data_IF_853707386543
#
_entry.id   IF_853707386543
#
_cell.length_a   1.000
_cell.length_b   1.000
_cell.length_c   1.000
_cell.angle_alpha   90.00
_cell.angle_beta   90.00
_cell.angle_gamma   90.00
#
_symmetry.space_group_name_H-M   'P 1'
#
loop_
_entity.id
_entity.type
_entity.pdbx_description
1 polymer ?
#
# COMPACT_ATOMS: atom_id res chain seq x y z
N UNK A 1 -82.41 4.02 21.88
CA UNK A 1 -81.37 4.15 20.98
C UNK A 1 -80.37 5.53 21.47
N UNK A 2 -79.13 4.96 21.57
CA UNK A 2 -78.35 5.41 21.93
C UNK A 2 -76.64 5.17 20.84
N UNK A 3 -76.66 6.72 20.32
CA UNK A 3 -75.70 6.70 18.98
C UNK A 3 -74.00 6.00 19.59
N UNK A 4 -73.16 5.42 18.69
CA UNK A 4 -71.91 5.20 18.66
C UNK A 4 -71.14 5.96 19.09
N UNK A 5 -69.90 6.53 19.71
CA UNK A 5 -69.35 7.01 20.22
C UNK A 5 -68.05 7.09 18.78
N UNK A 6 -67.95 8.21 18.70
CA UNK A 6 -66.62 8.85 17.48
C UNK A 6 -65.46 8.59 18.18
N UNK A 7 -64.86 8.17 17.41
CA UNK A 7 -62.71 8.12 18.25
C UNK A 7 -62.21 9.29 17.97
N UNK A 8 -61.85 9.41 19.37
CA UNK A 8 -60.28 10.66 19.45
C UNK A 8 -59.28 10.58 17.96
N UNK A 9 -59.41 11.41 17.50
CA UNK A 9 -58.25 11.48 16.28
C UNK A 9 -58.48 13.46 15.44
N UNK A 10 -59.60 14.08 15.99
CA UNK A 10 -59.35 15.21 15.12
C UNK A 10 -58.63 16.71 15.60
N UNK A 11 -57.70 16.66 16.08
CA UNK A 11 -57.45 17.91 16.67
C UNK A 11 -56.38 18.04 15.08
N UNK A 12 -56.55 19.18 14.29
CA UNK A 12 -55.97 19.77 13.25
C UNK A 12 -54.91 20.70 14.43
N UNK A 13 -53.66 21.19 13.99
CA UNK A 13 -52.76 21.92 14.21
C UNK A 13 -52.60 22.81 12.85
N UNK A 14 -53.11 23.87 12.87
CA UNK A 14 -52.63 24.95 12.08
C UNK A 14 -50.82 25.46 12.16
N UNK A 15 -50.17 25.49 11.07
CA UNK A 15 -48.99 25.84 10.73
C UNK A 15 -47.89 25.38 9.86
N UNK A 16 -47.40 26.06 9.10
CA UNK A 16 -46.53 26.18 7.94
C UNK A 16 -45.63 24.98 7.58
N UNK A 17 -45.48 24.64 6.66
CA UNK A 17 -44.34 24.18 6.17
C UNK A 17 -44.55 22.69 5.34
N UNK A 18 -44.27 22.57 3.55
CA UNK A 18 -43.83 21.60 2.65
C UNK A 18 -44.83 20.27 3.28
N UNK A 19 -46.08 19.92 2.29
CA UNK A 19 -46.39 18.55 1.95
C UNK A 19 -45.82 17.68 1.78
N UNK A 20 -45.67 16.83 2.82
CA UNK A 20 -45.04 15.51 3.22
C UNK A 20 -46.08 14.75 3.18
N UNK A 21 -46.85 14.34 2.26
CA UNK A 21 -47.65 13.36 2.10
C UNK A 21 -46.92 11.56 3.01
N UNK A 22 -47.75 11.30 3.90
CA UNK A 22 -47.46 10.60 5.24
C UNK A 22 -46.98 9.13 4.16
N UNK A 23 -45.40 8.68 4.35
CA UNK A 23 -44.96 8.07 3.65
C UNK A 23 -45.35 6.37 4.48
N UNK A 24 -46.46 6.06 4.10
CA UNK A 24 -46.77 4.34 3.97
C UNK A 24 -45.87 3.63 4.31
N UNK A 25 -45.80 2.49 5.59
CA UNK A 25 -44.49 2.00 5.49
C UNK A 25 -44.35 0.89 5.02
N UNK A 26 -43.25 0.94 4.37
CA UNK A 26 -43.14 0.06 3.42
C UNK A 26 -43.08 -1.31 4.07
N UNK A 27 -43.57 -2.20 3.65
CA UNK A 27 -43.31 -3.42 4.51
C UNK A 27 -41.91 -4.50 4.19
N UNK A 28 -41.85 -5.00 5.00
CA UNK A 28 -40.04 -5.85 5.04
C UNK A 28 -39.97 -6.20 3.00
N UNK A 29 -39.17 -4.97 2.37
CA UNK A 29 -38.98 -5.12 1.27
C UNK A 29 -37.47 -6.52 1.14
N UNK A 30 -38.37 -7.71 0.91
CA UNK A 30 -37.05 -8.67 0.95
C UNK A 30 -37.16 -8.96 -0.97
N UNK A 31 -36.26 -7.70 -1.58
CA UNK A 31 -35.84 -7.75 -2.80
C UNK A 31 -34.27 -7.76 -2.98
N UNK A 32 -33.66 -8.11 -4.12
CA UNK A 32 -32.06 -8.06 -4.37
C UNK A 32 -31.96 -6.55 -4.08
N UNK A 33 -32.42 -5.61 -3.81
CA UNK A 33 -32.05 -4.12 -3.17
C UNK A 33 -32.10 -3.99 -1.98
N UNK A 34 -32.35 -5.24 -1.27
CA UNK A 34 -32.22 -5.22 0.60
C UNK A 34 -31.22 -6.36 0.78
N UNK A 35 -31.06 -7.27 0.01
CA UNK A 35 -30.09 -8.02 0.18
C UNK A 35 -28.75 -8.01 0.38
N UNK A 36 -27.82 -8.18 0.95
CA UNK A 36 -26.58 -7.73 1.24
C UNK A 36 -25.47 -7.99 -0.06
N UNK A 37 -25.60 -7.27 -0.35
CA UNK A 37 -24.91 -7.19 -1.32
C UNK A 37 -23.75 -8.01 -1.72
N UNK A 38 -24.19 -8.70 -2.66
CA UNK A 38 -23.12 -10.26 -2.93
C UNK A 38 -21.67 -9.50 -2.89
N UNK A 39 -20.90 -10.21 -2.37
CA UNK A 39 -18.91 -10.26 -2.48
C UNK A 39 -18.78 -9.82 -3.81
N UNK A 40 -19.43 -9.82 -4.75
CA UNK A 40 -18.68 -8.87 -5.96
C UNK A 40 -19.29 -7.66 -6.11
N UNK A 41 -20.12 -7.15 -6.04
CA UNK A 41 -21.02 -5.61 -5.41
C UNK A 41 -20.63 -4.89 -4.60
N UNK A 42 -19.37 -5.48 -3.89
CA UNK A 42 -18.60 -4.78 -2.80
C UNK A 42 -17.65 -4.67 -3.04
N UNK A 43 -16.93 -5.27 -4.14
CA UNK A 43 -15.56 -5.49 -4.43
C UNK A 43 -15.38 -4.45 -5.48
N UNK A 44 -17.07 -4.52 -6.66
CA UNK A 44 -17.13 -3.55 -7.30
C UNK A 44 -16.89 -2.01 -7.09
N UNK A 45 -18.02 -1.93 -5.75
CA UNK A 45 -17.95 -0.93 -4.99
C UNK A 45 -17.02 -0.36 -4.85
N UNK A 46 -15.97 -0.85 -3.63
CA UNK A 46 -14.75 -0.53 -3.60
C UNK A 46 -13.65 -0.17 -4.24
N UNK A 47 -13.60 -0.83 -5.86
CA UNK A 47 -12.86 -0.90 -6.36
C UNK A 47 -12.97 0.64 -7.31
N UNK A 48 -14.41 0.98 -7.66
CA UNK A 48 -14.63 2.57 -7.76
C UNK A 48 -14.07 3.54 -7.01
N UNK A 49 -14.77 3.43 -5.36
CA UNK A 49 -14.79 4.30 -4.46
C UNK A 49 -12.63 4.92 -4.59
N UNK A 50 -12.02 3.55 -4.47
CA UNK A 50 -10.74 3.70 -4.36
C UNK A 50 -9.88 4.54 -5.78
N UNK A 51 -10.63 3.85 -6.63
CA UNK A 51 -9.83 4.64 -8.20
C UNK A 51 -10.46 5.86 -8.39
N UNK A 52 -12.04 6.36 -7.44
CA UNK A 52 -11.82 7.90 -7.19
C UNK A 52 -11.00 8.67 -6.29
N UNK A 53 -10.49 7.85 -4.86
CA UNK A 53 -10.16 8.85 -4.63
C UNK A 53 -8.57 9.06 -4.42
N UNK A 54 -8.04 8.08 -5.26
CA UNK A 54 -6.41 7.85 -5.88
C UNK A 54 -6.23 9.04 -6.75
N UNK A 55 -6.98 9.28 -7.96
CA UNK A 55 -7.55 10.58 -8.83
C UNK A 55 -7.74 11.59 -8.01
N UNK A 56 -8.47 11.81 -6.88
CA UNK A 56 -8.54 12.96 -5.75
C UNK A 56 -7.88 13.31 -5.47
N UNK A 57 -6.97 12.55 -4.40
CA UNK A 57 -5.37 12.83 -3.89
C UNK A 57 -4.45 12.82 -4.75
N UNK A 58 -4.49 12.88 -6.70
CA UNK A 58 -3.64 13.01 -7.28
C UNK A 58 -3.61 14.25 -7.66
N UNK A 59 -5.24 15.20 -7.96
CA UNK A 59 -5.05 16.29 -8.44
C UNK A 59 -4.87 17.17 -6.88
N UNK A 60 -5.31 17.04 -5.68
CA UNK A 60 -5.01 17.76 -4.72
C UNK A 60 -3.43 17.96 -4.63
N UNK A 61 -2.94 16.67 -4.69
CA UNK A 61 -0.73 16.41 -4.78
C UNK A 61 -0.79 17.18 -6.05
N UNK A 62 -1.09 17.43 -7.17
CA UNK A 62 -0.93 17.97 -7.94
C UNK A 62 -0.99 19.50 -8.01
N UNK A 63 -2.30 20.01 -7.20
CA UNK A 63 -2.31 21.24 -7.41
C UNK A 63 -1.48 22.07 -5.94
N UNK A 64 -1.36 21.20 -5.02
CA UNK A 64 -0.16 21.81 -3.81
C UNK A 64 1.42 21.67 -4.58
N UNK A 65 1.84 20.88 -5.31
CA UNK A 65 2.97 20.84 -6.03
C UNK A 65 3.11 21.99 -7.00
N UNK A 66 1.64 22.42 -7.71
CA UNK A 66 1.90 23.75 -8.37
C UNK A 66 2.30 24.92 -7.43
N UNK A 67 1.51 24.91 -6.51
CA UNK A 67 1.19 25.96 -5.88
C UNK A 67 2.92 26.15 -4.79
N UNK A 68 3.47 25.26 -4.84
CA UNK A 68 4.68 25.15 -3.89
C UNK A 68 6.23 25.46 -4.98
N UNK A 69 5.78 25.20 -5.74
CA UNK A 69 6.73 25.46 -7.38
C UNK A 69 6.37 27.36 -7.33
N UNK A 70 5.44 27.59 -7.71
CA UNK A 70 5.43 28.98 -7.77
C UNK A 70 5.41 29.32 -6.23
N UNK A 71 5.43 29.15 -4.79
CA UNK A 71 5.75 29.89 -4.18
C UNK A 71 7.70 29.52 -3.76
N UNK A 72 8.09 28.31 -3.94
CA UNK A 72 9.49 28.25 -3.79
C UNK A 72 9.98 28.49 -5.43
N UNK A 73 9.69 29.05 -6.47
CA UNK A 73 10.10 29.14 -7.39
C UNK A 73 11.37 30.65 -7.09
N UNK A 74 12.49 30.17 -7.28
CA UNK A 74 13.76 31.35 -6.58
C UNK A 74 13.37 32.77 -7.42
N UNK A 75 13.33 33.41 -6.55
CA UNK A 75 12.86 34.81 -7.28
C UNK A 75 14.42 34.81 -7.51
N UNK A 76 14.08 35.74 -8.99
CA UNK A 76 16.02 35.43 -9.50
C UNK A 76 16.49 36.95 -8.83
N UNK A 77 17.54 36.88 -8.37
CA UNK A 77 18.42 38.34 -7.24
C UNK A 77 18.18 39.26 -8.23
N UNK A 78 18.28 39.46 -9.28
CA UNK A 78 18.47 40.02 -10.09
C UNK A 78 16.78 41.69 -10.22
N UNK A 79 15.78 40.90 -9.93
CA UNK A 79 14.55 41.67 -9.82
C UNK A 79 14.45 42.58 -8.45
N UNK A 80 15.25 42.13 -7.26
CA UNK A 80 15.07 42.79 -6.09
C UNK A 80 15.99 43.59 -5.74
N UNK A 81 15.92 44.61 -6.89
CA UNK A 81 17.22 45.58 -6.56
C UNK A 81 16.36 47.17 -6.95
N UNK A 82 15.35 47.54 -7.83
CA UNK A 82 15.07 48.58 -7.34
C UNK A 82 13.80 49.29 -6.49
N UNK A 83 13.63 48.63 -5.54
CA UNK A 83 12.93 49.01 -4.50
C UNK A 83 13.39 48.65 -3.05
N UNK A 84 14.17 49.58 -2.43
CA UNK A 84 14.36 49.94 -1.30
C UNK A 84 16.20 50.40 -0.91
N UNK A 85 15.62 51.63 -0.43
CA UNK A 85 17.26 52.38 -0.02
C UNK A 85 18.00 53.16 -0.56
N UNK A 86 17.59 54.46 -0.25
CA UNK A 86 18.84 55.56 -0.05
C UNK A 86 19.90 55.39 0.99
N UNK A 87 20.97 55.19 0.71
CA UNK A 87 21.95 55.16 1.96
C UNK A 87 22.93 55.08 1.27
N UNK A 88 23.95 56.05 1.03
CA UNK A 88 25.53 56.60 0.90
C UNK A 88 26.55 55.30 1.07
N UNK A 89 26.81 54.49 -0.10
CA UNK A 89 27.53 53.52 0.44
C UNK A 89 28.59 53.92 -0.71
N UNK A 90 29.91 54.36 -0.44
CA UNK A 90 30.75 54.38 -1.36
C UNK A 90 30.94 53.32 -2.06
N UNK A 91 31.90 52.80 -3.51
CA UNK A 91 31.58 51.72 -4.46
C UNK A 91 32.28 50.73 -3.41
N UNK A 92 31.80 49.78 -3.15
CA UNK A 92 32.47 48.65 -2.85
C UNK A 92 33.40 48.02 -3.97
N UNK A 93 34.83 48.19 -3.58
CA UNK A 93 36.15 47.82 -4.94
C UNK A 93 36.01 46.42 -4.38
N UNK A 94 35.96 45.32 -5.27
CA UNK A 94 36.33 44.43 -5.39
C UNK A 94 37.85 43.51 -4.89
N UNK A 95 38.65 44.90 -4.05
CA UNK A 95 39.38 44.33 -3.64
C UNK A 95 39.50 43.60 -2.55
N UNK A 96 39.95 42.16 -2.37
CA UNK A 96 39.98 41.88 -1.13
C UNK A 96 40.47 42.50 0.02
N UNK A 97 39.61 42.61 1.28
CA UNK A 97 40.00 43.10 2.43
C UNK A 97 41.60 42.82 2.77
N UNK A 98 42.21 43.56 2.99
CA UNK A 98 44.30 43.67 3.25
C UNK A 98 44.37 42.13 4.03
N UNK A 99 43.54 41.97 5.09
CA UNK A 99 43.67 40.78 5.92
C UNK A 99 43.50 39.69 5.58
N UNK A 100 42.54 39.30 4.49
CA UNK A 100 42.38 38.35 3.76
C UNK A 100 43.47 37.71 2.59
N UNK A 101 43.99 38.95 2.36
CA UNK A 101 44.78 38.91 0.97
C UNK A 101 46.33 38.21 2.05
N UNK A 102 46.05 38.68 3.49
CA UNK A 102 47.44 38.20 4.13
C UNK A 102 47.53 36.83 4.79
N UNK A 103 46.07 36.21 4.45
CA UNK A 103 45.47 35.04 5.05
C UNK A 103 46.12 33.87 3.65
N UNK A 104 45.62 34.50 2.17
CA UNK A 104 46.22 33.67 1.22
C UNK A 104 47.65 33.51 0.96
N UNK A 105 48.31 35.03 1.39
CA UNK A 105 49.85 34.44 1.10
C UNK A 105 50.72 33.81 1.94
N UNK A 106 50.13 33.57 3.46
CA UNK A 106 50.60 32.55 4.24
C UNK A 106 50.86 31.25 3.39
N UNK A 107 52.26 30.82 3.28
CA UNK A 107 52.70 29.03 2.97
C UNK A 107 51.73 28.44 3.76
N UNK A 108 50.86 26.96 3.35
CA UNK A 108 50.28 26.41 3.86
C UNK A 108 51.05 25.46 5.02
N UNK A 109 51.25 25.12 6.04
CA UNK A 109 52.05 24.05 7.28
C UNK A 109 51.63 22.88 6.59
N UNK A 110 52.45 22.04 6.17
CA UNK A 110 52.55 20.65 5.28
C UNK A 110 51.82 20.18 6.34
N UNK A 111 50.36 19.82 5.85
CA UNK A 111 49.61 18.51 7.18
C UNK A 111 50.23 17.30 7.06
N UNK A 112 50.62 16.83 7.94
CA UNK A 112 50.87 15.12 7.93
C UNK A 112 49.94 14.44 7.31
N UNK A 113 50.20 13.97 6.06
CA UNK A 113 49.85 13.32 5.27
C UNK A 113 48.98 11.68 6.15
N UNK A 114 47.77 11.63 6.64
CA UNK A 114 47.27 10.85 7.43
C UNK A 114 47.55 9.61 6.84
N UNK A 115 48.81 8.65 7.25
CA UNK A 115 49.10 7.18 6.99
C UNK A 115 48.13 6.28 7.77
N UNK A 116 47.69 5.47 6.74
CA UNK A 116 46.62 4.62 6.92
C UNK A 116 47.23 3.95 8.17
N UNK A 117 46.39 4.51 9.52
CA UNK A 117 46.70 3.64 10.56
C UNK A 117 46.34 2.13 10.17
N UNK A 118 46.65 0.79 9.51
CA UNK A 118 46.70 -0.65 9.95
C UNK A 118 47.84 -1.09 10.48
N UNK A 119 47.91 -2.22 11.25
CA UNK A 119 48.39 -2.74 12.49
C UNK A 119 48.83 -2.14 13.59
N UNK A 120 47.80 -2.39 14.70
CA UNK A 120 48.07 -3.10 15.95
C UNK A 120 48.72 -4.30 15.97
N UNK A 121 50.00 -4.52 16.59
CA UNK A 121 49.72 -5.64 17.01
C UNK A 121 48.51 -6.78 17.86
N UNK A 122 48.68 -7.94 18.00
CA UNK A 122 47.61 -8.64 18.65
C UNK A 122 47.98 -8.71 20.17
N UNK A 123 47.10 -7.98 21.36
CA UNK A 123 47.83 -7.88 22.66
C UNK A 123 47.10 -9.11 22.90
N UNK A 124 47.42 -9.94 23.38
CA UNK A 124 47.55 -11.30 24.86
C UNK A 124 46.92 -12.23 24.40
N UNK A 125 46.60 -13.79 23.81
CA UNK A 125 45.83 -14.67 23.87
C UNK A 125 45.29 -15.45 25.17
N UNK A 126 44.62 -14.91 25.83
CA UNK A 126 44.26 -15.79 27.07
C UNK A 126 43.27 -15.31 27.79
N UNK A 127 42.06 -14.08 27.00
CA UNK A 127 40.91 -14.35 27.47
C UNK A 127 39.74 -14.67 26.37
N UNK A 128 38.75 -15.34 26.92
CA UNK A 128 37.77 -16.01 26.01
C UNK A 128 37.01 -14.37 25.16
N UNK A 129 37.68 -14.32 23.73
CA UNK A 129 37.13 -13.16 23.18
C UNK A 129 35.47 -13.67 23.06
N UNK A 130 34.35 -12.91 23.77
CA UNK A 130 32.92 -13.47 23.32
C UNK A 130 32.50 -13.01 21.95
N UNK A 131 32.58 -13.65 20.89
CA UNK A 131 32.45 -13.56 19.37
C UNK A 131 31.10 -12.84 19.85
N UNK A 132 31.32 -11.80 19.48
CA UNK A 132 30.18 -11.24 19.57
C UNK A 132 29.28 -11.35 18.11
N UNK A 133 27.90 -11.63 18.46
CA UNK A 133 27.13 -12.46 17.21
C UNK A 133 26.89 -10.54 16.29
N UNK A 134 26.68 -11.42 15.13
CA UNK A 134 26.63 -10.05 14.18
C UNK A 134 25.01 -9.38 14.27
N UNK A 135 25.10 -8.49 14.13
CA UNK A 135 23.64 -7.58 14.59
C UNK A 135 22.74 -7.83 13.34
N UNK A 136 21.54 -8.23 13.73
CA UNK A 136 20.81 -9.10 12.44
C UNK A 136 20.44 -7.54 11.56
N UNK A 137 20.48 -7.19 10.45
CA UNK A 137 20.01 -6.65 8.83
C UNK A 137 19.20 -5.95 9.76
N UNK A 138 18.83 -4.59 9.44
CA UNK A 138 17.51 -3.12 9.65
C UNK A 138 16.02 -4.49 8.75
N UNK A 139 17.00 -4.99 7.65
CA UNK A 139 15.47 -5.89 6.86
C UNK A 139 15.54 -7.15 7.05
N UNK A 140 15.94 -7.76 8.07
CA UNK A 140 16.13 -8.74 8.21
C UNK A 140 14.11 -9.62 8.57
N UNK A 141 13.51 -8.77 9.56
CA UNK A 141 12.14 -8.56 9.64
C UNK A 141 11.16 -8.83 8.53
N UNK A 142 11.62 -7.41 7.62
CA UNK A 142 10.88 -7.30 6.72
C UNK A 142 11.55 -8.44 5.58
N UNK A 143 12.06 -9.08 5.37
CA UNK A 143 12.86 -10.21 4.40
C UNK A 143 11.80 -11.52 4.66
N UNK A 144 12.02 -11.90 6.06
CA UNK A 144 10.85 -12.95 6.68
C UNK A 144 9.62 -12.52 6.50
N UNK A 145 9.38 -11.21 6.67
CA UNK A 145 7.54 -11.30 6.40
C UNK A 145 7.66 -11.87 4.76
N UNK A 146 8.58 -11.28 3.82
CA UNK A 146 8.04 -11.64 2.10
C UNK A 146 8.19 -12.68 2.31
N UNK A 147 9.19 -13.62 2.18
CA UNK A 147 9.66 -14.88 2.39
C UNK A 147 8.15 -15.69 2.86
N UNK A 148 7.57 -15.50 4.28
CA UNK A 148 6.43 -16.17 4.65
C UNK A 148 5.02 -16.25 3.38
N UNK A 149 5.20 -14.69 3.27
CA UNK A 149 4.04 -14.60 2.11
C UNK A 149 4.31 -15.81 0.83
N UNK A 150 5.18 -14.94 0.30
CA UNK A 150 5.87 -16.12 -1.01
C UNK A 150 5.57 -17.35 -1.29
N UNK A 151 5.92 -17.69 0.28
CA UNK A 151 5.79 -19.35 0.45
C UNK A 151 4.03 -20.02 0.41
N UNK A 152 3.40 -19.21 1.42
CA UNK A 152 1.83 -19.05 1.37
C UNK A 152 1.33 -18.85 0.15
N UNK A 153 1.94 -18.17 -0.77
CA UNK A 153 1.10 -17.91 -2.23
C UNK A 153 1.88 -19.13 -2.98
N UNK A 154 2.57 -19.54 -2.70
CA UNK A 154 3.35 -20.52 -3.71
C UNK A 154 2.86 -21.77 -2.98
N UNK A 155 2.32 -22.42 -1.84
CA UNK A 155 1.48 -23.66 -1.37
C UNK A 155 0.50 -23.42 -1.75
N UNK A 156 -0.49 -22.19 -1.88
CA UNK A 156 -1.94 -22.35 -2.46
C UNK A 156 -1.82 -22.40 -3.96
N UNK A 157 -0.54 -21.95 -4.63
CA UNK A 157 -0.50 -22.46 -6.29
C UNK A 157 -0.61 -23.62 -6.10
N UNK A 158 0.28 -24.16 -5.44
CA UNK A 158 0.74 -25.52 -5.48
C UNK A 158 -0.73 -26.62 -5.32
N UNK A 159 -1.65 -25.99 -4.34
CA UNK A 159 -2.68 -26.52 -4.38
C UNK A 159 -3.93 -26.86 -5.22
N UNK A 160 -3.80 -25.57 -6.15
CA UNK A 160 -4.43 -25.52 -7.06
C UNK A 160 -4.20 -26.31 -8.34
N UNK A 161 -2.88 -26.43 -8.23
CA UNK A 161 -2.37 -26.60 -9.35
C UNK A 161 -2.40 -28.54 -9.19
N UNK A 162 -2.65 -29.15 -8.30
CA UNK A 162 -2.63 -30.32 -7.61
C UNK A 162 -3.91 -31.10 -7.71
N UNK A 163 -5.10 -30.08 -7.54
CA UNK A 163 -6.32 -29.75 -7.74
C UNK A 163 -7.12 -30.11 -9.20
N UNK A 164 -5.92 -29.21 -10.02
CA UNK A 164 -6.29 -29.61 -11.54
C UNK A 164 -5.27 -30.65 -12.06
N UNK A 165 -4.43 -30.45 -12.13
CA UNK A 165 -3.45 -31.98 -12.44
C UNK A 165 -4.47 -33.18 -12.32
N UNK A 166 -5.43 -33.55 -10.70
CA UNK A 166 -6.53 -34.65 -10.34
C UNK A 166 -7.18 -34.24 -11.41
N UNK A 167 -8.25 -33.22 -11.71
CA UNK A 167 -8.98 -32.95 -12.73
C UNK A 167 -9.10 -32.85 -13.81
N UNK A 168 -7.96 -32.99 -14.67
CA UNK A 168 -7.44 -33.38 -15.88
C UNK A 168 -7.01 -34.89 -15.86
N UNK A 169 -6.10 -35.43 -15.26
CA UNK A 169 -6.10 -37.00 -15.11
C UNK A 169 -7.13 -37.78 -14.86
N UNK A 170 -8.38 -37.26 -13.98
CA UNK A 170 -9.96 -37.90 -14.33
C UNK A 170 -10.38 -37.70 -15.55
N UNK A 171 -9.82 -36.48 -16.24
CA UNK A 171 -10.52 -36.24 -17.55
C UNK A 171 -9.72 -37.10 -18.96
N UNK A 172 -8.79 -37.20 -18.72
CA UNK A 172 -8.22 -38.02 -19.41
C UNK A 172 -8.42 -39.54 -19.22
N UNK A 173 -8.45 -39.63 -18.11
CA UNK A 173 -9.06 -41.29 -17.53
C UNK A 173 -10.30 -41.55 -18.43
N UNK A 174 -11.30 -40.56 -18.55
CA UNK A 174 -12.66 -41.26 -18.68
C UNK A 174 -13.02 -41.02 -20.70
N UNK A 175 -11.37 -40.40 -21.26
CA UNK A 175 -11.55 -40.55 -22.24
C UNK A 175 -12.17 -41.98 -23.09
N UNK A 176 -13.36 -41.99 -24.07
CA UNK A 176 -13.09 -43.44 -24.46
C UNK A 176 -12.38 -43.80 -25.74
N UNK A 177 -12.08 -44.87 -25.56
CA UNK A 177 -11.86 -45.26 -26.68
C UNK A 177 -12.55 -45.29 -28.54
N UNK A 178 -11.28 -45.66 -29.28
CA UNK A 178 -11.55 -46.11 -30.79
C UNK A 178 -13.35 -46.55 -31.23
N UNK A 179 -13.32 -47.38 -29.97
CA UNK A 179 -14.55 -48.19 -30.20
C UNK A 179 -15.53 -47.75 -29.19
N UNK A 180 -15.13 -46.18 -28.90
CA UNK A 180 -16.54 -46.12 -27.57
C UNK A 180 -16.51 -45.74 -26.07
N UNK A 181 -16.08 -47.52 -25.85
CA UNK A 181 -15.97 -47.97 -24.60
C UNK A 181 -15.07 -47.28 -23.55
N UNK A 182 -15.42 -46.97 -22.12
CA UNK A 182 -14.66 -46.92 -20.99
C UNK A 182 -13.24 -47.56 -20.54
N UNK A 183 -12.42 -47.23 -20.21
CA UNK A 183 -11.12 -46.85 -19.76
C UNK A 183 -11.24 -47.86 -18.21
N UNK A 184 -12.32 -48.74 -17.41
CA UNK A 184 -12.28 -48.90 -16.63
C UNK A 184 -10.66 -49.04 -15.59
N UNK A 185 -10.03 -49.42 -16.23
CA UNK A 185 -8.32 -49.43 -15.38
C UNK A 185 -7.57 -48.26 -15.70
N UNK A 186 -7.77 -47.43 -16.51
CA UNK A 186 -7.34 -45.92 -16.05
C UNK A 186 -8.43 -45.22 -14.92
N UNK A 187 -9.32 -45.25 -14.97
CA UNK A 187 -9.82 -44.37 -14.40
C UNK A 187 -9.64 -44.94 -12.69
N UNK A 188 -10.13 -46.11 -12.53
CA UNK A 188 -9.20 -46.77 -11.37
C UNK A 188 -8.15 -46.58 -10.77
N UNK A 189 -7.09 -46.15 -11.40
CA UNK A 189 -5.71 -45.85 -10.86
C UNK A 189 -5.47 -44.46 -10.35
N UNK A 190 -6.29 -43.25 -11.41
CA UNK A 190 -6.54 -42.15 -10.58
C UNK A 190 -7.27 -42.08 -9.39
N UNK A 191 -8.42 -42.95 -9.09
CA UNK A 191 -9.36 -43.15 -7.96
C UNK A 191 -8.63 -43.48 -6.93
N UNK A 192 -7.64 -44.51 -6.91
CA UNK A 192 -6.90 -45.16 -6.10
C UNK A 192 -6.35 -43.78 -5.28
N UNK A 193 -5.00 -43.48 -6.53
CA UNK A 193 -4.48 -42.34 -6.15
C UNK A 193 -5.17 -41.33 -4.84
N UNK A 194 -6.08 -41.00 -5.58
CA UNK A 194 -6.82 -39.79 -4.76
C UNK A 194 -7.40 -40.33 -3.46
N UNK A 195 -7.69 -41.75 -3.15
CA UNK A 195 -8.19 -42.41 -1.69
C UNK A 195 -7.03 -42.60 -1.08
N UNK A 196 -5.67 -42.59 -1.17
CA UNK A 196 -4.37 -42.67 -1.44
C UNK A 196 -3.94 -41.64 -0.58
N UNK A 197 -3.96 -40.50 -1.19
CA UNK A 197 -4.20 -39.01 -0.17
C UNK A 197 -4.86 -38.84 0.59
N UNK A 198 -6.23 -39.50 0.55
CA UNK A 198 -7.18 -39.08 1.49
C UNK A 198 -6.82 -39.91 2.87
N UNK A 199 -6.38 -41.17 2.42
CA UNK A 199 -6.53 -41.75 3.94
C UNK A 199 -5.00 -41.73 4.70
N UNK A 200 -4.09 -41.31 3.53
CA UNK A 200 -2.55 -40.82 4.07
C UNK A 200 -2.66 -39.14 4.75
N UNK A 201 -3.77 -38.38 5.14
CA UNK A 201 -4.01 -37.03 5.58
C UNK A 201 -4.96 -37.58 6.57
N UNK A 202 -5.27 -38.23 7.36
CA UNK A 202 -5.90 -39.13 8.62
C UNK A 202 -4.56 -39.38 9.27
#
# INVERSE_FOLDING_TARGET
MAPKRTRDGESKPSGSGADSVPKKRKGFNVGPANLPDGTYRRKTQKIKSDLIQKAKVKKAYAKIKAQELSTNAPKPIFTTAEQENGGDQAPASLELHPDRVAMMNEPEPEEPKAERRSARPPRDATGHQRQRKPKPSAFAKELEIAEKRRQEAEARQREREARQKDREAMARAKRPDRSGKRRLGRESNVLLSRVQRMVGQT
#
